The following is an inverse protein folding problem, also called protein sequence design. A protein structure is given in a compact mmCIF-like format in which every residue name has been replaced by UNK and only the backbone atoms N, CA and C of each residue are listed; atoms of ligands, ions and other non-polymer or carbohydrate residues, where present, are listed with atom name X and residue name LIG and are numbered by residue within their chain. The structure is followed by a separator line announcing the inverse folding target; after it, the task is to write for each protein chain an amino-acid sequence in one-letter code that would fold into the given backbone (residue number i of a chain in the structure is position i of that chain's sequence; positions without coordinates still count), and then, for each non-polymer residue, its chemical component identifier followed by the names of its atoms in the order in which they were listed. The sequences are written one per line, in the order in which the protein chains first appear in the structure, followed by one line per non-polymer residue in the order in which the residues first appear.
data_IF_863876912632
#
_entry.id   IF_863876912632
#
_cell.length_a   1.000
_cell.length_b   1.000
_cell.length_c   1.000
_cell.angle_alpha   90.00
_cell.angle_beta   90.00
_cell.angle_gamma   90.00
#
_symmetry.space_group_name_H-M   'P 1'
#
loop_
_entity.id
_entity.type
_entity.pdbx_description
1 polymer ?
#
# COMPACT_ATOMS: atom_id res chain seq x y z
N UNK A 1 41.50 -3.95 -2.91
CA UNK A 1 40.67 -4.26 -1.35
C UNK A 1 39.20 -4.17 -2.15
N UNK A 2 38.27 -4.74 -2.57
CA UNK A 2 37.36 -5.00 -2.66
C UNK A 2 35.94 -4.57 -1.00
N UNK A 3 35.43 -3.70 -1.00
CA UNK A 3 34.69 -3.04 0.26
C UNK A 3 33.91 -4.59 0.46
N UNK A 4 33.86 -5.30 1.83
CA UNK A 4 32.82 -6.19 1.94
C UNK A 4 31.39 -5.48 2.18
N UNK A 5 30.87 -5.98 0.99
CA UNK A 5 29.33 -5.52 0.51
C UNK A 5 29.03 -6.79 1.84
N UNK A 6 28.77 -5.69 2.85
CA UNK A 6 27.29 -7.00 3.79
C UNK A 6 26.33 -7.00 2.57
N UNK A 7 26.14 -8.41 3.24
CA UNK A 7 25.10 -8.99 2.34
C UNK A 7 23.95 -8.63 2.72
N UNK A 8 22.69 -7.84 1.34
CA UNK A 8 21.59 -7.79 1.78
C UNK A 8 21.13 -8.71 2.29
N UNK A 9 20.23 -8.65 3.61
CA UNK A 9 19.59 -9.69 4.23
C UNK A 9 18.53 -10.38 2.94
N UNK A 10 19.42 -11.62 2.51
CA UNK A 10 18.46 -12.22 1.84
C UNK A 10 16.51 -11.89 1.80
N UNK A 11 15.98 -11.85 1.19
CA UNK A 11 14.70 -11.15 1.17
C UNK A 11 13.34 -12.47 1.67
N UNK A 12 14.14 -14.00 1.69
CA UNK A 12 13.43 -15.08 1.52
C UNK A 12 12.41 -15.43 2.56
N UNK A 13 12.32 -14.19 3.45
CA UNK A 13 11.79 -15.10 4.50
C UNK A 13 10.72 -13.73 5.06
N UNK A 14 10.49 -12.38 3.89
CA UNK A 14 9.81 -11.52 3.95
C UNK A 14 8.51 -11.02 3.20
N UNK A 15 7.52 -10.85 4.00
CA UNK A 15 5.89 -11.04 3.31
C UNK A 15 5.68 -9.75 2.53
N UNK A 16 5.06 -9.51 1.79
CA UNK A 16 4.69 -8.69 0.82
C UNK A 16 3.05 -8.49 0.54
N UNK A 17 2.12 -8.34 1.10
CA UNK A 17 0.91 -7.89 0.67
C UNK A 17 0.63 -6.85 -0.52
N UNK A 18 0.32 -7.50 -1.54
CA UNK A 18 0.21 -6.23 -2.90
C UNK A 18 -1.66 -6.35 -3.02
N UNK A 19 -1.97 -4.91 -3.10
CA UNK A 19 -3.58 -4.44 -3.23
C UNK A 19 -3.57 -3.56 -4.37
N UNK A 20 -4.18 -3.99 -5.45
CA UNK A 20 -5.09 -2.85 -6.50
C UNK A 20 -6.22 -3.87 -7.14
N UNK A 21 -6.85 -2.87 -7.58
CA UNK A 21 -8.16 -3.36 -8.54
C UNK A 21 -8.03 -3.84 -9.37
N UNK A 22 -6.99 -3.39 -10.21
CA UNK A 22 -6.32 -3.85 -11.21
C UNK A 22 -5.69 -6.02 -11.13
N UNK A 23 -6.27 -6.35 -11.46
CA UNK A 23 -5.65 -8.02 -11.37
C UNK A 23 -4.49 -8.41 -11.99
N UNK A 24 -3.99 -7.31 -13.43
CA UNK A 24 -3.17 -7.46 -14.31
C UNK A 24 -1.82 -6.70 -13.10
N UNK A 25 -2.00 -5.32 -12.46
CA UNK A 25 -1.22 -5.19 -11.71
C UNK A 25 -0.74 -5.93 -10.80
N UNK A 26 -1.89 -6.17 -9.80
CA UNK A 26 -1.38 -7.75 -8.83
C UNK A 26 -0.56 -8.60 -9.29
N UNK A 27 -0.58 -9.13 -10.67
CA UNK A 27 0.11 -10.16 -10.98
C UNK A 27 1.62 -9.45 -11.31
N UNK A 28 1.72 -8.71 -12.15
CA UNK A 28 2.93 -8.20 -12.47
C UNK A 28 3.72 -7.90 -10.58
N UNK A 29 3.15 -7.33 -9.71
CA UNK A 29 4.01 -7.11 -8.66
C UNK A 29 4.46 -8.62 -8.33
N UNK A 30 3.39 -9.15 -7.98
CA UNK A 30 3.59 -10.44 -7.85
C UNK A 30 5.17 -11.67 -8.65
N UNK A 31 4.76 -10.94 -9.35
CA UNK A 31 6.07 -11.71 -10.38
C UNK A 31 7.13 -11.38 -10.01
N UNK A 32 7.29 -10.05 -10.05
CA UNK A 32 8.61 -9.10 -9.60
C UNK A 32 8.95 -9.24 -8.28
N UNK A 33 8.04 -9.47 -7.28
CA UNK A 33 8.71 -10.02 -6.09
C UNK A 33 8.39 -11.01 -5.48
N UNK A 34 8.27 -12.07 -5.87
CA UNK A 34 8.64 -13.84 -5.79
C UNK A 34 9.81 -13.63 -6.77
N UNK A 35 10.29 -13.24 -7.74
CA UNK A 35 11.57 -13.69 -8.57
C UNK A 35 12.59 -12.69 -7.64
N UNK A 36 12.68 -12.03 -6.85
CA UNK A 36 13.28 -10.78 -5.99
C UNK A 36 13.22 -11.50 -4.39
N UNK A 37 12.81 -13.06 -4.35
CA UNK A 37 12.79 -13.93 -3.11
C UNK A 37 11.72 -13.40 -2.31
N UNK A 38 10.78 -12.84 -2.04
CA UNK A 38 9.50 -12.05 -1.16
C UNK A 38 8.51 -13.09 -1.62
N UNK A 39 7.80 -13.36 -0.59
CA UNK A 39 6.15 -14.43 0.02
C UNK A 39 5.31 -12.95 -0.45
N UNK A 40 4.32 -13.17 -1.60
CA UNK A 40 3.86 -12.46 -2.08
C UNK A 40 1.93 -12.92 -1.71
N UNK A 41 1.52 -11.91 -0.84
CA UNK A 41 -0.07 -12.31 -0.49
C UNK A 41 -0.72 -11.48 -1.46
N UNK A 42 -1.80 -10.98 -2.18
CA UNK A 42 -2.50 -10.07 -2.81
C UNK A 42 -4.07 -10.07 -2.53
N UNK A 43 -4.60 -9.14 -2.50
CA UNK A 43 -5.89 -8.55 -2.30
C UNK A 43 -5.82 -7.68 -3.95
N UNK A 44 -7.51 -7.59 -4.26
CA UNK A 44 -8.33 -7.15 -4.85
C UNK A 44 -8.80 -5.86 -4.51
N UNK A 45 -9.06 -5.54 -3.24
CA UNK A 45 -9.53 -3.60 -2.35
C UNK A 45 -9.31 -4.26 -1.20
N UNK A 46 -9.23 -3.32 -0.61
CA UNK A 46 -9.43 -2.54 0.73
C UNK A 46 -10.03 -3.88 1.85
N UNK A 47 -11.06 -3.81 1.16
CA UNK A 47 -11.47 -4.73 2.36
C UNK A 47 -11.13 -6.42 2.30
N UNK A 48 -10.65 -6.66 1.32
CA UNK A 48 -9.75 -8.02 1.53
C UNK A 48 -8.52 -7.92 1.94
N UNK A 49 -7.92 -6.69 2.01
CA UNK A 49 -6.55 -6.25 2.71
C UNK A 49 -6.61 -6.50 3.73
N UNK A 50 -7.70 -5.71 4.54
CA UNK A 50 -8.20 -5.61 5.97
C UNK A 50 -7.90 -7.08 6.63
N UNK A 51 -8.90 -7.49 5.79
CA UNK A 51 -9.13 -9.14 6.26
C UNK A 51 -7.70 -9.79 6.21
N UNK A 52 -6.62 -9.82 5.45
CA UNK A 52 -5.38 -10.57 5.32
C UNK A 52 -5.18 -9.68 6.52
N UNK A 53 -4.99 -8.55 6.84
CA UNK A 53 -3.95 -8.31 7.66
C UNK A 53 -4.54 -8.48 9.18
N UNK A 54 -5.62 -8.76 9.10
CA UNK A 54 -6.27 -9.79 10.69
C UNK A 54 -6.22 -11.13 10.57
N UNK A 55 -6.04 -11.63 9.45
CA UNK A 55 -6.44 -13.31 9.61
C UNK A 55 -5.27 -13.78 9.50
N UNK A 56 -4.14 -13.50 8.94
CA UNK A 56 -2.92 -13.64 8.48
C UNK A 56 -1.92 -14.27 9.47
N UNK A 57 -1.60 -15.23 9.62
CA UNK A 57 -0.81 -15.81 11.17
C UNK A 57 0.72 -15.04 11.09
N UNK A 58 1.47 -15.30 10.46
CA UNK A 58 2.48 -14.64 10.11
C UNK A 58 2.72 -12.93 9.99
N UNK A 59 4.39 -12.66 10.30
CA UNK A 59 4.30 -11.46 9.81
C UNK A 59 4.01 -10.67 8.54
N UNK A 60 3.53 -9.63 8.33
CA UNK A 60 3.57 -8.81 7.01
C UNK A 60 4.75 -7.82 6.59
N UNK A 61 5.63 -7.62 6.10
CA UNK A 61 6.26 -6.45 6.19
C UNK A 61 6.28 -5.55 5.56
N UNK A 62 5.77 -5.57 4.49
CA UNK A 62 4.92 -3.97 3.33
C UNK A 62 3.79 -4.80 3.01
N UNK A 63 3.09 -3.62 3.01
CA UNK A 63 1.97 -3.28 2.06
C UNK A 63 2.18 -2.50 0.89
N UNK A 64 1.85 -2.89 -0.44
CA UNK A 64 1.92 -1.77 -1.69
C UNK A 64 0.56 -2.11 -1.52
N UNK A 65 -0.05 -0.57 -1.68
CA UNK A 65 -1.25 -0.10 -2.14
C UNK A 65 -1.43 0.42 -3.27
N UNK A 66 -2.34 0.61 -4.15
CA UNK A 66 -2.92 1.31 -4.58
C UNK A 66 -3.58 2.93 -4.12
N UNK A 67 -3.11 4.15 -4.50
CA UNK A 67 -3.64 5.57 -4.04
C UNK A 67 -5.49 5.10 -3.62
N UNK A 68 -5.39 5.08 -5.35
CA UNK A 68 -6.58 5.57 -5.63
C UNK A 68 -7.37 4.03 -6.15
N UNK A 69 -8.55 3.44 -5.12
CA UNK A 69 -9.36 2.27 -5.36
C UNK A 69 -10.93 2.04 -5.55
N UNK A 70 -11.29 2.58 -6.96
CA UNK A 70 -12.87 2.62 -7.54
C UNK A 70 -13.65 1.67 -6.07
N UNK A 71 -14.38 1.51 -5.92
CA UNK A 71 -15.34 0.74 -5.05
C UNK A 71 -15.67 -0.46 -6.12
N UNK A 72 -15.81 -1.87 -5.37
CA UNK A 72 -16.12 -2.43 -6.33
C UNK A 72 -17.69 -2.38 -7.17
N UNK A 73 -17.16 -2.99 -8.50
CA UNK A 73 -18.81 -2.84 -9.35
C UNK A 73 -20.27 -3.56 -8.68
N UNK A 74 -19.78 -4.42 -7.75
CA UNK A 74 -20.69 -5.39 -6.96
C UNK A 74 -20.01 -5.23 -5.77
N UNK A 75 -20.78 -4.34 -5.12
CA UNK A 75 -20.90 -4.00 -3.93
C UNK A 75 -22.73 -4.43 -3.40
N UNK A 76 -22.07 -6.43 -3.50
CA UNK A 76 -22.96 -6.53 -2.73
C UNK A 76 -22.83 -6.03 -1.24
N UNK A 77 -24.24 -5.22 -0.89
CA UNK A 77 -23.96 -4.86 0.68
C UNK A 77 -24.80 -6.34 1.22
N UNK A 78 -23.65 -6.71 1.59
CA UNK A 78 -23.70 -8.12 2.44
C UNK A 78 -23.95 -6.97 3.84
N UNK A 79 -24.77 -7.49 4.39
CA UNK A 79 -24.75 -7.11 5.85
C UNK A 79 -23.57 -7.30 6.95
N UNK A 80 -22.92 -7.68 6.52
CA UNK A 80 -21.35 -8.75 7.20
C UNK A 80 -20.16 -7.95 6.48
N UNK A 81 -20.10 -7.29 5.67
CA UNK A 81 -18.54 -6.68 5.72
C UNK A 81 -17.98 -6.18 6.74
N UNK A 82 -17.24 -6.84 7.02
CA UNK A 82 -16.51 -6.06 8.56
C UNK A 82 -15.54 -5.25 8.28
N UNK A 83 -15.26 -4.88 6.98
CA UNK A 83 -14.59 -3.98 6.42
C UNK A 83 -14.73 -3.28 5.17
N UNK A 84 -15.90 -1.97 5.75
CA UNK A 84 -16.50 -1.97 3.81
C UNK A 84 -14.82 -1.29 3.42
N UNK A 85 -15.01 -0.76 1.95
CA UNK A 85 -14.40 -0.36 1.17
C UNK A 85 -13.57 1.26 1.39
N UNK A 86 -12.32 1.26 1.32
CA UNK A 86 -11.82 2.79 1.61
C UNK A 86 -10.41 2.74 0.57
N UNK A 87 -10.06 4.03 0.59
CA UNK A 87 -9.01 4.30 -0.82
C UNK A 87 -7.74 3.94 -0.07
N UNK A 88 -7.04 3.85 -0.44
CA UNK A 88 -5.08 3.21 -0.09
C UNK A 88 -4.76 3.71 1.25
N UNK A 89 -5.05 5.49 1.04
CA UNK A 89 -4.17 6.00 2.48
C UNK A 89 -5.22 5.49 3.40
N UNK A 90 -6.45 5.16 3.77
CA UNK A 90 -7.19 4.68 4.82
C UNK A 90 -6.66 3.54 5.16
N UNK A 91 -6.71 2.59 4.02
CA UNK A 91 -6.03 1.37 4.19
C UNK A 91 -4.87 1.31 4.65
N UNK A 92 -3.97 1.83 4.16
CA UNK A 92 -2.55 2.11 5.19
C UNK A 92 -2.63 2.22 6.90
N UNK A 93 -3.38 3.74 6.90
CA UNK A 93 -3.81 3.86 8.44
C UNK A 93 -4.38 2.98 9.01
N UNK A 94 -5.65 2.18 8.62
CA UNK A 94 -6.08 1.25 9.32
C UNK A 94 -5.08 0.21 9.37
N UNK A 95 -4.30 -0.67 8.58
CA UNK A 95 -3.57 -1.44 8.35
C UNK A 95 -2.16 -1.16 9.34
N UNK A 96 -1.66 -0.04 9.54
CA UNK A 96 -0.66 -0.07 10.32
C UNK A 96 -1.43 0.25 11.87
N UNK A 97 -2.61 0.46 12.03
CA UNK A 97 -3.25 0.22 13.48
C UNK A 97 -2.81 -1.32 14.23
N UNK A 98 -3.43 -2.24 12.86
CA UNK A 98 -3.22 -3.73 13.31
C UNK A 98 -2.33 -4.18 13.08
N UNK A 99 -0.89 -3.97 12.42
CA UNK A 99 0.30 -3.95 12.18
C UNK A 99 1.10 -3.10 12.86
N UNK A 100 1.85 -3.48 13.97
CA UNK A 100 2.68 -2.42 14.26
C UNK A 100 3.92 -2.01 13.59
N UNK A 101 4.79 -3.10 13.16
CA UNK A 101 5.70 -3.15 12.15
C UNK A 101 5.63 -3.38 11.06
N UNK A 102 4.35 -2.65 10.40
CA UNK A 102 3.95 -2.68 8.94
C UNK A 102 4.74 -1.76 8.12
N UNK A 103 5.42 -2.16 7.20
CA UNK A 103 5.71 -0.49 6.52
C UNK A 103 4.38 -0.26 4.93
N UNK A 104 4.74 0.46 4.24
CA UNK A 104 3.77 0.75 3.20
C UNK A 104 4.72 1.38 2.38
N UNK A 105 4.26 1.42 1.03
CA UNK A 105 4.86 1.54 -0.23
C UNK A 105 3.18 1.85 -1.07
N UNK A 106 2.76 3.21 -2.01
CA UNK A 106 1.98 3.79 -2.11
C UNK A 106 2.13 3.95 -4.19
N UNK A 107 1.53 2.92 -4.50
CA UNK A 107 1.32 3.16 -6.08
C UNK A 107 0.39 4.38 -6.65
N UNK A 108 0.40 4.85 -7.61
CA UNK A 108 -0.08 5.77 -7.99
C UNK A 108 0.20 6.26 -10.06
N UNK A 109 -1.31 5.62 -10.89
CA UNK A 109 -0.66 6.26 -11.74
C UNK A 109 -0.71 7.84 -12.39
N UNK A 110 -0.93 8.61 -11.64
CA UNK A 110 -1.07 9.94 -11.60
C UNK A 110 -0.83 10.61 -10.01
N UNK A 111 0.59 10.37 -10.01
CA UNK A 111 1.10 11.04 -8.26
C UNK A 111 0.57 12.30 -7.83
N UNK A 112 1.05 13.50 -8.88
CA UNK A 112 0.69 14.55 -8.44
C UNK A 112 -0.86 15.11 -8.24
N UNK A 113 -1.26 14.43 -9.06
CA UNK A 113 -2.76 14.87 -9.19
C UNK A 113 -3.59 13.98 -7.51
N UNK A 114 -3.12 12.81 -7.77
CA UNK A 114 -3.75 12.10 -6.79
C UNK A 114 -3.41 12.38 -5.13
N UNK A 115 -2.30 13.18 -5.09
CA UNK A 115 -1.34 13.49 -3.61
C UNK A 115 -2.23 14.82 -3.11
N UNK A 116 -2.24 15.62 -4.47
CA UNK A 116 -3.03 17.39 -4.45
C UNK A 116 -4.84 16.83 -3.97
N UNK A 117 -5.10 16.03 -4.61
CA UNK A 117 -6.75 15.61 -4.29
C UNK A 117 -6.42 15.17 -2.80
N UNK A 118 -6.14 14.44 -2.62
CA UNK A 118 -6.39 13.48 -0.64
C UNK A 118 -5.41 14.33 -0.12
N UNK A 119 -5.05 15.92 -0.71
CA UNK A 119 -4.18 16.49 0.29
C UNK A 119 -2.82 15.77 1.20
N UNK A 120 -2.33 14.95 0.65
CA UNK A 120 -1.32 13.91 0.92
C UNK A 120 0.06 14.48 0.46
N UNK A 121 0.98 15.15 1.61
CA UNK A 121 2.25 15.55 1.20
C UNK A 121 3.45 14.99 0.44
N UNK A 122 4.11 14.79 -0.50
CA UNK A 122 5.31 13.52 -1.34
C UNK A 122 5.83 12.66 -0.08
N UNK A 123 6.22 13.52 1.07
CA UNK A 123 6.89 13.74 1.99
C UNK A 123 6.48 11.84 3.26
N UNK A 124 5.47 12.42 3.23
CA UNK A 124 4.28 11.74 4.14
C UNK A 124 4.85 10.21 4.14
N UNK A 125 4.62 9.41 2.80
CA UNK A 125 4.60 8.07 2.32
C UNK A 125 5.72 7.98 1.38
N UNK A 126 6.46 6.79 1.20
CA UNK A 126 6.92 6.24 0.17
C UNK A 126 6.45 6.02 -0.77
N UNK A 127 6.29 6.67 -2.26
CA UNK A 127 5.32 6.45 -3.40
C UNK A 127 6.15 5.71 -4.57
N UNK A 128 5.51 5.20 -5.49
CA UNK A 128 5.89 4.81 -6.72
C UNK A 128 4.94 5.08 -7.37
N UNK A 129 5.76 5.51 -8.78
CA UNK A 129 4.74 5.94 -9.72
C UNK A 129 4.14 4.88 -10.79
N UNK A 130 3.03 4.65 -11.39
CA UNK A 130 2.87 3.26 -12.45
C UNK A 130 2.74 4.26 -13.88
N UNK A 131 3.54 3.45 -14.93
CA UNK A 131 3.96 1.92 -14.91
C UNK A 131 5.70 2.06 -14.34
N UNK A 132 5.88 1.00 -13.70
CA UNK A 132 7.04 0.83 -12.93
C UNK A 132 7.39 -0.32 -13.80
N UNK A 133 9.04 -0.84 -13.80
CA UNK A 133 9.76 -2.18 -14.24
C UNK A 133 10.16 -2.92 -12.82
N UNK A 134 10.98 -3.93 -13.25
CA UNK A 134 11.53 -4.36 -11.97
C UNK A 134 12.73 -3.62 -11.16
N UNK A 135 13.55 -3.12 -11.98
CA UNK A 135 14.08 -2.73 -10.83
C UNK A 135 13.65 -1.52 -10.11
N UNK A 136 13.09 -0.74 -10.68
CA UNK A 136 12.08 0.45 -10.24
C UNK A 136 11.40 0.00 -8.73
N UNK A 137 10.05 -0.92 -9.32
CA UNK A 137 9.49 -1.90 -7.72
C UNK A 137 10.45 -2.38 -6.94
N UNK A 138 11.73 -3.14 -7.06
CA UNK A 138 12.63 -3.86 -6.33
C UNK A 138 13.05 -3.07 -5.42
N UNK A 139 13.73 -1.61 -5.86
CA UNK A 139 14.20 -0.55 -5.12
C UNK A 139 13.30 0.32 -4.26
N UNK A 140 12.02 0.46 -5.07
CA UNK A 140 11.27 1.19 -3.86
C UNK A 140 10.86 0.66 -2.57
N UNK A 141 10.59 -1.07 -2.84
CA UNK A 141 10.50 -1.71 -1.65
C UNK A 141 11.31 -2.14 -0.66
N UNK A 142 12.42 -2.61 -1.28
CA UNK A 142 13.93 -2.20 -0.46
C UNK A 142 14.21 -1.32 0.59
N UNK A 143 13.84 -0.06 0.02
CA UNK A 143 13.74 1.27 0.36
C UNK A 143 12.61 1.41 1.80
N UNK A 144 11.47 1.34 1.41
CA UNK A 144 10.25 1.34 2.42
C UNK A 144 10.50 0.05 3.65
N UNK A 145 11.18 -1.30 3.05
CA UNK A 145 11.02 -1.74 4.11
C UNK A 145 12.46 -1.35 5.14
N UNK A 146 13.32 -0.66 4.67
CA UNK A 146 14.02 -0.44 5.80
C UNK A 146 14.30 1.06 6.19
N UNK A 147 12.56 1.87 6.07
CA UNK A 147 12.83 2.64 6.58
C UNK A 147 12.10 2.51 7.87
N UNK A 148 11.71 3.51 8.96
CA UNK A 148 11.65 3.64 10.12
C UNK A 148 9.88 3.07 10.28
N UNK A 149 9.13 2.61 11.08
CA UNK A 149 7.62 2.32 10.86
C UNK A 149 6.95 4.01 11.19
N UNK A 150 6.05 3.85 9.62
CA UNK A 150 5.24 5.19 9.95
C UNK A 150 4.35 5.50 10.93
N UNK A 151 4.00 6.40 11.92
CA UNK A 151 3.16 6.77 12.60
C UNK A 151 1.69 6.72 12.06
N UNK A 152 0.52 6.09 12.27
CA UNK A 152 -1.02 5.85 11.82
C UNK A 152 -1.02 7.47 11.97
N UNK A 153 -0.93 8.17 13.00
CA UNK A 153 -2.32 8.74 13.42
C UNK A 153 -1.09 10.20 12.55
N UNK A 154 -0.19 10.33 12.58
CA UNK A 154 0.47 11.28 11.94
C UNK A 154 0.10 11.17 9.99
N UNK A 155 -0.28 10.16 9.91
CA UNK A 155 -1.13 10.57 8.12
C UNK A 155 -2.42 10.59 7.98
N UNK A 156 -2.80 10.36 9.64
CA UNK A 156 -4.49 11.08 9.66
C UNK A 156 -4.41 12.84 10.02
N UNK A 157 -3.11 13.12 10.42
CA UNK A 157 -3.09 14.78 11.15
C UNK A 157 -3.40 15.40 8.94
N UNK A 158 -2.55 14.62 8.33
CA UNK A 158 -2.62 15.04 6.48
C UNK A 158 -4.07 15.20 5.75
N UNK A 159 -4.71 14.50 6.65
CA UNK A 159 -5.91 14.15 5.56
C UNK A 159 -7.23 15.04 6.37
N UNK A 160 -6.75 15.95 6.82
CA UNK A 160 -7.94 16.84 7.55
C UNK A 160 -8.97 17.92 6.37
N UNK A 161 -8.49 17.44 5.97
CA UNK A 161 -9.28 18.44 4.32
C UNK A 161 -9.27 17.38 3.09
N UNK A 162 -10.86 16.67 3.27
CA UNK A 162 -11.49 16.03 1.97
C UNK A 162 -11.15 16.82 0.44
N UNK A 163 -11.30 15.77 -0.32
CA UNK A 163 -10.60 16.76 -1.62
C UNK A 163 -11.57 17.98 -2.17
N UNK A 164 -10.80 19.24 -1.74
CA UNK A 164 -11.37 20.32 -2.70
C UNK A 164 -12.93 19.68 -3.50
N UNK A 165 -13.72 20.10 -3.19
CA UNK A 165 -14.78 19.93 -3.92
C UNK A 165 -15.99 19.37 -3.54
N UNK A 166 -16.16 18.65 -2.03
CA UNK A 166 -17.02 17.95 -1.45
C UNK A 166 -17.80 18.63 -0.43
N UNK A 167 -17.06 19.66 -0.24
CA UNK A 167 -17.98 20.96 0.12
C UNK A 167 -18.84 21.81 -0.24
N UNK A 168 -18.56 21.89 -1.92
CA UNK A 168 -19.18 22.51 -2.70
C UNK A 168 -20.63 22.64 -3.12
N UNK A 169 -20.71 21.21 -2.81
CA UNK A 169 -22.29 20.34 -2.99
C UNK A 169 -23.17 20.40 -1.64
N UNK A 170 -23.41 20.69 -1.21
CA UNK A 170 -24.20 20.68 0.08
C UNK A 170 -24.52 22.04 0.61
N UNK A 171 -24.14 23.73 -0.13
CA UNK A 171 -24.52 24.66 0.42
C UNK A 171 -26.04 24.98 -0.30
#
# INVERSE_FOLDING_TARGET
MSSPQTPTPSPSNQTVLTVDDDEAVNEICRDFLEKAGFSVLTASGSSEALKICKQHPGPIHLLITDLVMPPPSFSLASSGNEFPHVHGHELAVRALRMRKDLRVLMMSGNLDNDLAGYGIHKDALPFISKPFDYAGLINHVNEAIQAPPLDPESLMKHNTKGPKGADEWFD
#
